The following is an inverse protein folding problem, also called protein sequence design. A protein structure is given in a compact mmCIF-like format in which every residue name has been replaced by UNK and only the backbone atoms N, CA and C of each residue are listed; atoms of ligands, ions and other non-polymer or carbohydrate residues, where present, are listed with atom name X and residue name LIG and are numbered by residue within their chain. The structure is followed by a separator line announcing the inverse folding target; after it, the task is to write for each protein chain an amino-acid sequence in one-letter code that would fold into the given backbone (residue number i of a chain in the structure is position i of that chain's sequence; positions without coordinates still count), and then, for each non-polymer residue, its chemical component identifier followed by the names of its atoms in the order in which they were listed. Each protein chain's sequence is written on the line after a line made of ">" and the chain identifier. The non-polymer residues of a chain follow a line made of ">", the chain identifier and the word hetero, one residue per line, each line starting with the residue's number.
data_IF_484763175630
#
_entry.id   IF_484763175630
#
_cell.length_a   1.000
_cell.length_b   1.000
_cell.length_c   1.000
_cell.angle_alpha   90.00
_cell.angle_beta   90.00
_cell.angle_gamma   90.00
#
_symmetry.space_group_name_H-M   'P 1'
#
loop_
_entity.id
_entity.type
_entity.pdbx_description
1 polymer ?
#
# COMPACT_ATOMS: atom_id res chain seq x y z
N UNK A 1 40.72 44.20 6.95
CA UNK A 1 40.14 45.29 5.67
C UNK A 1 40.21 43.90 4.58
N UNK A 2 41.62 43.15 4.54
CA UNK A 2 41.20 41.91 3.64
C UNK A 2 40.42 40.97 3.78
N UNK A 3 40.27 40.49 5.28
CA UNK A 3 39.36 39.56 5.34
C UNK A 3 37.89 39.43 5.14
N UNK A 4 37.53 40.76 5.33
CA UNK A 4 36.37 42.05 4.24
C UNK A 4 36.14 41.71 3.56
N UNK A 5 37.25 42.08 2.27
CA UNK A 5 37.18 41.74 0.85
C UNK A 5 37.16 40.50 1.02
N UNK A 6 37.63 39.50 1.38
CA UNK A 6 37.78 38.10 0.92
C UNK A 6 36.14 37.72 1.32
N UNK A 7 35.28 38.11 2.37
CA UNK A 7 34.26 37.58 2.66
C UNK A 7 33.23 38.09 1.53
N UNK A 8 33.51 39.43 0.97
CA UNK A 8 32.43 39.70 -0.24
C UNK A 8 32.61 39.40 -1.22
N UNK A 9 33.60 39.03 -1.91
CA UNK A 9 33.93 38.50 -3.12
C UNK A 9 33.61 37.00 -3.12
N UNK A 10 33.81 36.56 -1.79
CA UNK A 10 33.25 35.02 -1.70
C UNK A 10 32.20 35.03 -1.95
N UNK A 11 31.22 35.96 -1.37
CA UNK A 11 29.62 36.18 -0.95
C UNK A 11 29.19 36.47 -2.35
N UNK A 12 29.37 37.33 -3.67
CA UNK A 12 29.29 37.38 -4.64
C UNK A 12 30.06 36.84 -5.40
N UNK A 13 30.78 35.74 -5.38
CA UNK A 13 30.88 34.74 -5.96
C UNK A 13 29.72 33.76 -6.05
N UNK A 14 29.07 33.19 -4.35
CA UNK A 14 27.88 32.01 -4.65
C UNK A 14 26.78 32.69 -4.97
N UNK A 15 26.73 34.48 -5.26
CA UNK A 15 25.22 34.57 -5.76
C UNK A 15 25.35 34.94 -7.39
N UNK A 16 26.82 34.84 -8.00
CA UNK A 16 26.90 34.78 -9.65
C UNK A 16 26.97 33.05 -9.56
N UNK A 17 27.37 32.32 -9.16
CA UNK A 17 27.24 30.85 -9.43
C UNK A 17 25.66 30.82 -9.51
N UNK A 18 24.82 30.82 -8.29
CA UNK A 18 23.68 30.36 -8.70
C UNK A 18 22.70 31.51 -9.29
N UNK A 19 22.85 32.09 -9.90
CA UNK A 19 22.53 32.76 -10.88
C UNK A 19 22.40 32.25 -12.42
N UNK A 20 23.98 31.94 -12.42
CA UNK A 20 24.08 31.42 -13.68
C UNK A 20 23.66 30.05 -14.16
N UNK A 21 23.75 29.08 -12.47
CA UNK A 21 22.92 27.82 -12.62
C UNK A 21 21.72 27.89 -13.12
N UNK A 22 20.88 29.04 -13.03
CA UNK A 22 19.59 29.62 -12.78
C UNK A 22 18.99 29.89 -14.65
N UNK A 23 19.85 30.47 -14.92
CA UNK A 23 19.68 30.77 -16.53
C UNK A 23 20.17 30.02 -17.14
N UNK A 24 20.20 28.46 -17.14
CA UNK A 24 20.08 27.33 -17.72
C UNK A 24 21.55 27.06 -18.99
N UNK A 25 22.27 28.22 -19.61
CA UNK A 25 22.68 28.18 -20.84
C UNK A 25 23.90 26.86 -21.04
N UNK A 26 24.55 26.70 -20.21
CA UNK A 26 25.85 25.83 -20.01
C UNK A 26 26.55 24.44 -19.23
N UNK A 27 27.66 24.11 -19.46
CA UNK A 27 28.05 23.16 -18.84
C UNK A 27 28.61 23.96 -17.38
N UNK A 28 28.50 22.76 -16.43
CA UNK A 28 28.82 23.54 -14.60
C UNK A 28 30.05 24.23 -14.66
N UNK A 29 31.03 23.13 -15.23
CA UNK A 29 32.13 23.79 -15.23
C UNK A 29 32.12 24.58 -15.97
N UNK A 30 31.91 25.31 -17.10
CA UNK A 30 32.17 26.35 -17.70
C UNK A 30 31.44 27.41 -17.12
N UNK A 31 30.56 27.49 -15.89
CA UNK A 31 29.86 28.46 -15.31
C UNK A 31 30.65 28.86 -13.76
N UNK A 32 31.17 27.43 -13.96
CA UNK A 32 32.08 27.67 -12.25
C UNK A 32 33.31 28.49 -12.65
N UNK A 33 33.74 28.18 -13.75
CA UNK A 33 34.95 28.55 -14.20
C UNK A 33 34.89 30.30 -14.64
N UNK A 34 33.82 30.58 -14.89
CA UNK A 34 33.58 32.06 -15.25
C UNK A 34 33.22 33.27 -14.36
N UNK A 35 32.21 32.50 -12.89
CA UNK A 35 32.31 32.86 -11.63
C UNK A 35 33.60 32.91 -10.91
N UNK A 36 34.70 32.02 -11.00
CA UNK A 36 35.75 31.69 -10.07
C UNK A 36 36.54 32.89 -10.87
N UNK A 37 36.99 33.05 -12.13
CA UNK A 37 37.51 34.19 -12.65
C UNK A 37 36.95 35.62 -12.22
N UNK A 38 36.11 35.81 -12.38
CA UNK A 38 35.28 36.93 -12.20
C UNK A 38 35.62 37.15 -10.90
N UNK A 39 35.32 36.61 -9.69
CA UNK A 39 35.49 36.47 -8.46
C UNK A 39 37.20 36.62 -7.97
N UNK A 40 37.85 36.03 -8.54
CA UNK A 40 39.53 36.68 -8.63
C UNK A 40 39.85 37.90 -9.28
N UNK A 41 38.82 38.20 -10.04
CA UNK A 41 39.81 40.02 -10.72
C UNK A 41 39.10 40.93 -9.62
N UNK A 42 37.44 40.55 -8.81
CA UNK A 42 37.33 41.56 -8.11
C UNK A 42 37.92 41.72 -6.58
N UNK A 43 38.51 40.81 -6.38
CA UNK A 43 39.49 40.21 -5.17
C UNK A 43 40.62 40.96 -5.73
N UNK A 44 41.12 40.88 -6.44
CA UNK A 44 42.54 41.16 -6.93
C UNK A 44 42.45 42.93 -7.07
N UNK A 45 41.28 43.42 -7.75
CA UNK A 45 41.47 44.90 -7.95
C UNK A 45 41.03 45.06 -5.99
N UNK A 46 40.27 45.11 -5.51
CA UNK A 46 40.24 45.48 -4.37
C UNK A 46 41.49 45.52 -3.23
N UNK A 47 42.49 44.30 -3.54
CA UNK A 47 43.43 44.51 -2.95
C UNK A 47 44.86 45.62 -3.92
N UNK A 48 44.40 46.05 -4.82
CA UNK A 48 44.96 46.83 -4.93
C UNK A 48 44.83 48.18 -4.67
N UNK A 49 43.34 48.51 -5.05
CA UNK A 49 42.67 49.80 -4.40
C UNK A 49 42.81 49.82 -2.90
N UNK A 50 43.04 48.95 -1.82
CA UNK A 50 43.80 49.10 -0.45
C UNK A 50 45.35 48.82 -0.35
N UNK A 51 46.28 48.66 -1.52
CA UNK A 51 47.15 48.58 -1.24
C UNK A 51 47.92 49.86 -0.56
N UNK A 52 49.33 49.91 0.17
CA UNK A 52 49.47 51.15 0.06
C UNK A 52 51.13 51.14 -0.37
N UNK A 53 51.55 52.29 -0.81
CA UNK A 53 52.83 51.56 -1.63
C UNK A 53 54.18 51.63 -0.83
N UNK A 54 54.10 52.19 0.27
CA UNK A 54 54.83 52.32 1.49
C UNK A 54 55.48 50.52 2.21
N UNK A 55 54.55 50.13 2.00
CA UNK A 55 54.27 49.30 2.88
C UNK A 55 54.43 47.57 2.48
N UNK A 56 54.96 47.53 1.02
CA UNK A 56 55.02 46.13 0.68
C UNK A 56 53.96 45.49 1.07
N UNK A 57 52.95 45.92 0.55
CA UNK A 57 52.09 44.18 1.12
C UNK A 57 52.17 43.09 0.18
N UNK A 58 52.21 41.86 0.26
CA UNK A 58 51.89 40.45 -0.06
C UNK A 58 50.93 40.05 0.33
N UNK A 59 49.68 39.49 -0.75
CA UNK A 59 48.59 38.98 -1.32
C UNK A 59 48.77 37.61 -1.40
N UNK A 60 49.68 37.28 -1.64
CA UNK A 60 49.78 35.86 -2.34
C UNK A 60 49.56 34.43 -1.79
N UNK A 61 49.05 34.63 -0.46
CA UNK A 61 48.99 33.71 0.80
C UNK A 61 47.23 33.74 0.53
N UNK A 62 46.54 34.87 1.17
CA UNK A 62 45.36 35.36 1.08
C UNK A 62 44.65 35.25 0.18
N UNK A 63 45.38 35.36 -1.41
CA UNK A 63 44.91 34.84 -2.73
C UNK A 63 44.90 33.38 -2.69
N UNK A 64 45.72 32.33 -2.66
CA UNK A 64 45.81 31.09 -2.11
C UNK A 64 44.66 30.28 -1.61
N UNK A 65 44.27 30.96 -0.38
CA UNK A 65 43.23 31.04 0.75
C UNK A 65 41.82 31.63 0.00
N UNK A 66 41.75 32.27 -0.04
CA UNK A 66 40.41 32.66 -1.36
C UNK A 66 40.17 31.99 -2.21
N UNK A 67 41.22 31.50 -3.30
CA UNK A 67 40.98 30.57 -4.48
C UNK A 67 40.35 29.12 -3.65
N UNK A 68 41.09 28.72 -2.68
CA UNK A 68 40.37 27.02 -2.11
C UNK A 68 39.40 27.15 -1.76
N UNK A 69 38.72 28.31 -1.15
CA UNK A 69 37.35 28.54 -0.63
C UNK A 69 36.76 28.37 -1.48
N UNK A 70 36.66 29.27 -2.09
CA UNK A 70 36.04 29.61 -3.85
C UNK A 70 35.94 27.96 -5.05
N UNK A 71 37.03 27.15 -4.42
CA UNK A 71 37.48 25.94 -5.46
C UNK A 71 36.05 24.84 -4.42
N UNK A 72 36.47 24.83 -2.58
CA UNK A 72 35.35 24.17 -2.13
C UNK A 72 34.46 24.47 -2.01
N UNK A 73 34.02 25.36 -2.92
CA UNK A 73 32.57 25.97 -2.50
C UNK A 73 31.27 25.52 -3.55
N UNK A 74 32.32 25.83 -4.96
CA UNK A 74 32.04 25.07 -5.80
C UNK A 74 31.82 23.85 -6.35
N UNK A 75 32.96 22.91 -5.53
CA UNK A 75 32.75 21.41 -5.25
C UNK A 75 31.39 21.08 -4.54
N UNK A 76 31.67 21.99 -3.53
CA UNK A 76 29.98 21.24 -2.44
C UNK A 76 28.53 21.61 -3.50
N UNK A 77 28.65 22.55 -4.26
CA UNK A 77 27.27 23.57 -5.19
C UNK A 77 27.20 22.54 -6.36
N UNK A 78 28.47 21.74 -6.95
CA UNK A 78 28.24 20.57 -7.69
C UNK A 78 28.09 19.25 -7.03
N UNK A 79 28.18 18.93 -6.23
CA UNK A 79 27.79 17.84 -5.04
C UNK A 79 26.18 17.66 -4.93
N UNK A 80 26.06 19.05 -4.21
CA UNK A 80 24.25 18.70 -3.91
C UNK A 80 23.61 19.44 -5.12
N UNK A 81 23.84 19.54 -6.35
CA UNK A 81 23.05 19.65 -7.43
C UNK A 81 23.14 18.26 -8.21
N UNK A 82 23.93 17.37 -8.38
CA UNK A 82 24.08 16.21 -8.50
C UNK A 82 23.25 15.21 -7.47
N UNK A 83 23.21 15.88 -6.24
CA UNK A 83 22.06 14.58 -5.04
C UNK A 83 21.07 14.95 -5.54
N UNK A 84 20.63 16.68 -5.71
CA UNK A 84 19.09 17.38 -5.78
C UNK A 84 18.60 16.21 -7.65
N UNK A 85 19.77 16.49 -7.99
CA UNK A 85 19.24 15.34 -9.73
C UNK A 85 18.64 14.16 -9.29
N UNK A 86 19.91 13.55 -8.31
CA UNK A 86 19.37 11.84 -8.38
C UNK A 86 18.11 11.49 -7.26
N UNK A 87 18.09 12.75 -6.93
CA UNK A 87 16.59 12.50 -5.47
C UNK A 87 15.73 12.98 -6.77
N UNK A 88 15.29 13.63 -7.52
CA UNK A 88 14.38 13.70 -8.05
C UNK A 88 14.06 12.79 -9.47
N UNK A 89 14.78 12.35 -9.61
CA UNK A 89 14.57 11.13 -10.50
C UNK A 89 13.93 9.89 -9.97
N UNK A 90 14.77 9.65 -9.17
CA UNK A 90 14.61 8.69 -7.69
C UNK A 90 13.10 8.65 -7.50
N UNK A 91 12.58 9.92 -7.29
CA UNK A 91 11.32 10.12 -7.04
C UNK A 91 10.20 9.97 -8.09
N UNK A 92 10.48 10.22 -9.18
CA UNK A 92 9.68 10.01 -10.58
C UNK A 92 9.64 8.70 -10.72
N UNK A 93 10.98 7.81 -10.61
CA UNK A 93 10.69 6.56 -10.82
C UNK A 93 10.07 5.36 -9.98
N UNK A 94 10.12 6.09 -8.68
CA UNK A 94 9.03 5.49 -7.36
C UNK A 94 7.92 5.60 -7.53
N UNK A 95 7.59 6.84 -8.00
CA UNK A 95 5.72 7.52 -8.32
C UNK A 95 5.56 6.05 -9.63
N UNK A 96 5.91 6.11 -10.42
CA UNK A 96 5.08 5.54 -11.36
C UNK A 96 5.59 3.94 -11.28
N UNK A 97 6.39 3.84 -10.72
CA UNK A 97 6.70 1.83 -10.20
C UNK A 97 5.74 1.58 -9.23
N UNK A 98 5.46 2.49 -8.36
CA UNK A 98 4.53 2.27 -7.33
C UNK A 98 2.86 2.13 -7.79
N UNK A 99 2.37 3.10 -8.37
CA UNK A 99 1.47 3.18 -9.16
C UNK A 99 1.04 1.96 -10.01
N UNK A 100 2.36 2.01 -10.85
CA UNK A 100 1.71 0.88 -11.63
C UNK A 100 1.64 -0.92 -11.23
N UNK A 101 2.57 -1.10 -10.20
CA UNK A 101 3.11 -2.39 -9.77
C UNK A 101 1.92 -2.78 -8.88
N UNK A 102 0.99 -1.39 -8.41
CA UNK A 102 -0.24 -2.20 -7.44
C UNK A 102 -1.43 -2.29 -8.20
N UNK A 103 -1.66 -1.79 -9.42
CA UNK A 103 -2.48 -1.83 -10.44
C UNK A 103 -2.29 -3.32 -10.88
N UNK A 104 -1.46 -3.72 -11.12
CA UNK A 104 -0.91 -5.27 -11.68
C UNK A 104 -1.16 -6.27 -10.63
N UNK A 105 -0.70 -5.51 -9.19
CA UNK A 105 -0.94 -6.77 -8.29
C UNK A 105 -2.59 -6.87 -7.95
N UNK A 106 -3.07 -5.96 -7.66
CA UNK A 106 -4.62 -5.90 -7.51
C UNK A 106 -5.25 -6.69 -9.01
N UNK A 107 -4.88 -6.80 -9.93
CA UNK A 107 -5.37 -7.30 -11.59
C UNK A 107 -5.05 -8.83 -10.79
N UNK A 108 -4.10 -9.31 -9.95
CA UNK A 108 -3.92 -11.16 -9.98
C UNK A 108 -3.74 -11.53 -10.77
N UNK A 109 -3.97 -11.27 -12.49
CA UNK A 109 -3.48 -12.18 -13.76
C UNK A 109 -2.24 -13.47 -13.59
N UNK A 110 -2.19 -14.24 -14.94
CA UNK A 110 -1.39 -15.30 -14.40
C UNK A 110 0.28 -14.95 -14.98
N UNK A 111 0.05 -13.69 -15.92
CA UNK A 111 0.99 -12.88 -16.25
C UNK A 111 1.49 -11.65 -15.46
N UNK A 112 1.35 -11.41 -13.85
CA UNK A 112 1.01 -10.11 -13.55
C UNK A 112 2.66 -10.25 -13.40
N UNK A 113 3.37 -11.00 -12.96
CA UNK A 113 5.06 -10.97 -12.98
C UNK A 113 5.66 -10.92 -13.98
N UNK A 114 5.94 -11.49 -15.20
CA UNK A 114 5.81 -10.99 -16.38
C UNK A 114 5.78 -9.90 -16.77
N UNK A 115 4.45 -9.09 -16.33
CA UNK A 115 3.99 -7.66 -16.63
C UNK A 115 4.84 -6.82 -15.93
N UNK A 116 4.61 -6.96 -14.43
CA UNK A 116 5.83 -6.41 -13.56
C UNK A 116 7.16 -5.53 -14.29
N UNK A 117 8.06 -7.45 -14.55
CA UNK A 117 9.57 -7.20 -14.83
C UNK A 117 9.18 -6.77 -16.51
N UNK A 118 8.66 -6.75 -17.36
CA UNK A 118 8.46 -5.89 -18.47
C UNK A 118 8.48 -4.63 -17.64
N UNK A 119 7.68 -3.63 -16.95
CA UNK A 119 7.13 -2.46 -16.33
C UNK A 119 8.85 -2.07 -16.08
N UNK A 120 9.28 -2.81 -14.82
CA UNK A 120 10.27 -2.33 -14.53
C UNK A 120 11.65 -2.11 -15.11
N UNK A 121 11.77 -2.56 -16.32
CA UNK A 121 12.66 -2.77 -17.10
C UNK A 121 11.92 -1.37 -18.36
N UNK A 122 11.26 -1.03 -18.65
CA UNK A 122 10.48 0.17 -19.68
C UNK A 122 10.96 1.64 -18.75
N UNK A 123 10.06 1.24 -17.03
CA UNK A 123 10.09 2.33 -16.38
C UNK A 123 12.11 3.10 -15.85
N UNK A 124 12.46 2.03 -15.70
CA UNK A 124 14.05 2.21 -15.30
C UNK A 124 14.75 2.61 -16.26
N UNK A 125 14.63 1.99 -17.68
CA UNK A 125 15.64 2.32 -18.87
C UNK A 125 15.02 3.79 -19.41
N UNK A 126 13.46 4.48 -19.11
CA UNK A 126 13.03 5.65 -19.66
C UNK A 126 13.95 6.32 -18.61
N UNK A 127 13.62 6.55 -17.49
CA UNK A 127 14.34 7.63 -16.31
C UNK A 127 16.22 7.77 -16.46
N UNK A 128 17.10 6.49 -16.92
CA UNK A 128 17.64 6.53 -17.21
C UNK A 128 18.57 7.32 -18.02
N UNK A 129 17.84 7.23 -18.96
CA UNK A 129 17.61 7.91 -20.40
C UNK A 129 17.82 9.23 -20.29
N UNK A 130 16.63 9.83 -19.39
CA UNK A 130 16.65 11.57 -19.02
C UNK A 130 17.46 11.90 -18.62
N UNK A 131 17.95 10.88 -17.38
CA UNK A 131 18.55 11.22 -16.48
C UNK A 131 20.67 11.57 -16.85
N UNK A 132 20.71 9.87 -17.93
CA UNK A 132 21.91 10.29 -18.87
C UNK A 132 22.13 11.66 -19.33
N UNK A 133 20.93 11.86 -20.25
CA UNK A 133 21.00 13.32 -20.88
C UNK A 133 21.20 14.75 -19.46
N UNK A 134 20.11 14.53 -18.58
CA UNK A 134 20.36 15.57 -17.69
C UNK A 134 21.89 15.77 -16.55
N UNK A 135 22.56 14.78 -16.74
CA UNK A 135 23.68 14.86 -16.18
C UNK A 135 24.95 15.00 -16.70
N UNK A 136 25.16 15.18 -18.25
CA UNK A 136 25.88 15.79 -18.85
C UNK A 136 26.51 17.06 -18.60
N UNK A 137 25.22 17.66 -18.41
CA UNK A 137 25.88 19.11 -17.79
C UNK A 137 26.43 19.67 -16.35
N UNK A 138 26.55 18.16 -15.38
CA UNK A 138 27.73 18.14 -14.53
C UNK A 138 28.88 17.45 -14.62
N UNK A 139 29.29 17.35 -16.20
CA UNK A 139 30.31 16.65 -16.64
C UNK A 139 31.17 15.71 -15.37
N UNK A 140 29.93 14.45 -14.81
CA UNK A 140 30.78 13.81 -14.26
C UNK A 140 31.74 12.93 -14.78
N UNK A 141 32.71 12.24 -14.28
CA UNK A 141 33.11 10.92 -15.12
C UNK A 141 32.75 9.87 -14.96
N UNK A 142 32.65 8.82 -16.13
CA UNK A 142 32.36 7.77 -16.62
C UNK A 142 31.94 6.87 -15.62
N UNK A 143 32.85 6.46 -14.85
CA UNK A 143 33.32 5.46 -13.50
C UNK A 143 31.42 5.95 -12.59
N UNK A 144 31.94 7.21 -12.12
CA UNK A 144 30.69 7.79 -11.16
C UNK A 144 29.66 7.66 -12.08
N UNK A 145 29.43 8.05 -13.85
CA UNK A 145 28.32 7.56 -14.20
C UNK A 145 27.37 6.07 -14.17
N UNK A 146 28.27 5.42 -14.20
CA UNK A 146 27.97 3.74 -14.44
C UNK A 146 27.75 3.67 -13.05
N UNK A 147 27.94 3.76 -12.10
CA UNK A 147 27.85 3.65 -10.39
C UNK A 147 26.29 4.56 -10.19
N UNK A 148 26.07 5.67 -10.63
CA UNK A 148 24.67 6.26 -10.44
C UNK A 148 23.83 5.69 -11.40
N UNK A 149 23.94 5.05 -12.59
CA UNK A 149 22.95 3.99 -13.54
C UNK A 149 22.85 2.64 -12.81
N UNK A 150 23.58 2.17 -12.01
CA UNK A 150 23.32 0.93 -11.17
C UNK A 150 22.55 0.97 -10.27
N UNK A 151 22.96 2.29 -9.42
CA UNK A 151 22.12 2.64 -8.13
C UNK A 151 20.66 2.89 -8.48
N UNK A 152 20.72 3.33 -9.41
CA UNK A 152 18.87 3.33 -10.20
C UNK A 152 18.15 2.14 -10.39
N UNK A 153 19.02 0.68 -11.05
CA UNK A 153 18.71 -0.63 -11.41
C UNK A 153 18.13 -0.74 -9.90
N UNK A 154 18.97 -0.21 -8.94
CA UNK A 154 19.03 -1.48 -7.93
C UNK A 154 17.25 -0.53 -6.70
N UNK A 155 17.79 0.89 -6.62
CA UNK A 155 16.62 1.52 -6.05
C UNK A 155 15.33 0.62 -6.74
N UNK A 156 14.99 0.82 -8.36
CA UNK A 156 14.31 0.46 -8.61
C UNK A 156 13.66 -0.89 -8.40
N UNK A 157 14.41 -2.12 -8.32
CA UNK A 157 14.20 -2.99 -7.62
C UNK A 157 13.72 -3.72 -6.21
N UNK A 158 14.48 -2.53 -5.71
CA UNK A 158 13.65 -2.35 -4.16
C UNK A 158 12.63 -1.56 -4.06
N UNK A 159 12.27 -0.84 -4.74
CA UNK A 159 10.96 -0.15 -4.69
C UNK A 159 10.02 -1.75 -5.12
N UNK A 160 10.11 -2.15 -6.33
CA UNK A 160 9.06 -3.20 -6.53
C UNK A 160 8.97 -4.18 -5.44
N UNK A 161 9.97 -5.08 -4.93
CA UNK A 161 10.36 -5.43 -3.72
C UNK A 161 9.26 -5.37 -2.17
N UNK A 162 9.41 -4.16 -2.09
CA UNK A 162 9.03 -3.45 -1.00
C UNK A 162 7.17 -3.09 -1.18
N UNK A 163 7.26 -2.67 -2.27
CA UNK A 163 5.48 -2.86 -2.63
C UNK A 163 4.83 -3.79 -2.72
N UNK A 164 5.51 -5.03 -3.08
CA UNK A 164 5.18 -6.44 -3.50
C UNK A 164 5.12 -7.09 -1.87
N UNK A 165 5.60 -6.89 -1.21
CA UNK A 165 5.91 -7.36 0.28
C UNK A 165 4.85 -6.48 0.86
N UNK A 166 4.61 -5.11 0.66
CA UNK A 166 3.74 -4.43 1.35
C UNK A 166 2.33 -4.75 1.21
N UNK A 167 1.59 -4.68 -0.62
CA UNK A 167 0.46 -5.92 -0.65
C UNK A 167 0.17 -7.48 -0.75
N UNK A 168 1.28 -8.02 -0.20
CA UNK A 168 1.59 -9.61 0.14
C UNK A 168 0.72 -9.26 1.56
N UNK A 169 1.67 -8.89 2.69
CA UNK A 169 1.11 -8.14 4.24
C UNK A 169 -0.52 -7.55 4.31
N UNK A 170 -0.66 -6.61 4.12
CA UNK A 170 -1.60 -5.66 4.14
C UNK A 170 -2.71 -5.68 3.24
N UNK A 171 -2.63 -6.14 2.18
CA UNK A 171 -3.90 -5.83 0.64
C UNK A 171 -4.55 -6.68 0.53
N UNK A 172 -4.21 -8.25 0.82
CA UNK A 172 -4.70 -9.32 -0.10
C UNK A 172 -6.01 -9.45 0.57
N UNK A 173 -6.35 -9.58 2.31
CA UNK A 173 -7.69 -9.61 2.63
C UNK A 173 -8.58 -8.36 2.07
N UNK A 174 -8.31 -7.56 1.43
CA UNK A 174 -8.81 -6.01 0.86
C UNK A 174 -9.20 -6.33 -0.37
N UNK A 175 -7.97 -7.29 -1.49
CA UNK A 175 -8.84 -7.71 -2.72
C UNK A 175 -9.41 -8.69 -2.71
N UNK A 176 -9.27 -9.81 -1.84
CA UNK A 176 -9.89 -10.58 -1.53
C UNK A 176 -11.45 -10.48 -1.43
N UNK A 177 -11.73 -9.54 -0.47
CA UNK A 177 -12.88 -8.73 -0.31
C UNK A 177 -13.38 -7.96 -1.59
N UNK A 178 -12.82 -7.45 -2.15
CA UNK A 178 -12.84 -6.52 -3.13
C UNK A 178 -13.30 -7.69 -4.58
N UNK A 179 -12.43 -8.34 -5.04
CA UNK A 179 -12.97 -9.26 -6.06
C UNK A 179 -13.90 -10.55 -5.72
N UNK A 180 -14.06 -10.47 -4.18
CA UNK A 180 -15.77 -11.33 -4.24
C UNK A 180 -16.90 -10.48 -4.04
N UNK A 181 -16.66 -9.43 -3.50
CA UNK A 181 -17.71 -7.77 -3.55
C UNK A 181 -18.11 -7.71 -4.99
N UNK A 182 -17.38 -7.81 -5.90
CA UNK A 182 -17.81 -7.07 -7.17
C UNK A 182 -18.57 -8.22 -7.96
N UNK A 183 -18.17 -9.82 -7.82
CA UNK A 183 -18.78 -10.81 -8.21
C UNK A 183 -20.41 -11.02 -7.44
N UNK A 184 -20.51 -11.00 -6.34
CA UNK A 184 -21.43 -11.46 -5.19
C UNK A 184 -22.02 -9.79 -5.58
N UNK A 185 -22.08 -9.00 -5.95
CA UNK A 185 -23.23 -7.92 -5.46
C UNK A 185 -23.14 -7.04 -6.94
N UNK A 186 -22.37 -7.59 -7.74
CA UNK A 186 -22.82 -6.95 -9.41
C UNK A 186 -22.96 -7.84 -10.47
N UNK A 187 -23.55 -7.65 -11.05
CA UNK A 187 -24.11 -8.41 -12.57
C UNK A 187 -22.62 -8.36 -13.79
N UNK A 188 -22.76 -8.94 -14.93
CA UNK A 188 -21.77 -8.98 -16.19
C UNK A 188 -21.49 -7.87 -16.63
N UNK A 189 -22.36 -6.98 -15.96
CA UNK A 189 -23.03 -5.64 -16.57
C UNK A 189 -22.31 -4.16 -15.85
N UNK A 190 -21.93 -4.96 -14.67
CA UNK A 190 -21.31 -3.52 -13.13
C UNK A 190 -22.63 -3.34 -12.52
N UNK A 191 -23.92 -3.85 -12.93
CA UNK A 191 -25.09 -3.33 -11.99
C UNK A 191 -25.15 -3.91 -11.04
N UNK A 192 -25.70 -3.30 -9.84
CA UNK A 192 -25.97 -4.09 -8.58
C UNK A 192 -26.61 -5.28 -9.11
N UNK A 193 -26.55 -6.09 -8.36
CA UNK A 193 -27.49 -7.35 -8.22
C UNK A 193 -28.89 -7.45 -7.33
N UNK A 194 -30.08 -7.39 -7.83
CA UNK A 194 -31.55 -7.34 -7.42
C UNK A 194 -31.96 -8.62 -6.55
N UNK A 195 -31.44 -9.00 -5.28
CA UNK A 195 -31.85 -10.73 -5.01
C UNK A 195 -33.41 -10.30 -4.36
N UNK A 196 -33.49 -11.42 -5.65
CA UNK A 196 -35.13 -11.77 -5.68
C UNK A 196 -35.32 -13.42 -5.06
N UNK A 197 -36.51 -14.21 -4.85
CA UNK A 197 -36.31 -15.09 -4.96
C UNK A 197 -35.78 -16.55 -5.69
N UNK A 198 -35.61 -16.40 -7.36
CA UNK A 198 -35.46 -16.84 -7.85
C UNK A 198 -33.77 -16.79 -8.30
N UNK A 199 -33.16 -16.27 -7.94
CA UNK A 199 -31.59 -15.80 -8.03
C UNK A 199 -31.04 -17.06 -7.20
N UNK A 200 -30.27 -17.69 -8.04
CA UNK A 200 -29.26 -19.18 -7.40
C UNK A 200 -28.45 -18.26 -6.98
N UNK A 201 -28.53 -18.04 -5.21
CA UNK A 201 -27.46 -17.51 -4.57
C UNK A 201 -26.50 -18.65 -4.72
N UNK A 202 -26.47 -20.26 -4.50
CA UNK A 202 -25.45 -20.50 -4.62
C UNK A 202 -24.54 -20.41 -5.35
N UNK A 203 -24.92 -20.88 -6.44
CA UNK A 203 -23.99 -20.59 -7.82
C UNK A 203 -23.20 -19.16 -7.55
N UNK A 204 -23.90 -18.28 -7.33
CA UNK A 204 -23.21 -16.96 -7.63
C UNK A 204 -22.67 -16.49 -6.21
N UNK A 205 -22.49 -17.46 -5.32
CA UNK A 205 -21.70 -17.58 -3.94
C UNK A 205 -20.21 -18.19 -4.67
N UNK A 206 -20.56 -19.70 -5.66
CA UNK A 206 -19.54 -20.41 -5.74
C UNK A 206 -18.50 -19.61 -6.89
N UNK A 207 -19.50 -18.75 -7.95
CA UNK A 207 -18.76 -18.03 -8.31
C UNK A 207 -18.06 -16.87 -7.93
N UNK A 208 -18.42 -16.13 -7.10
CA UNK A 208 -17.68 -15.21 -5.86
C UNK A 208 -16.51 -15.66 -5.43
N UNK A 209 -16.56 -16.87 -4.72
CA UNK A 209 -15.78 -17.37 -4.37
C UNK A 209 -14.92 -17.65 -5.02
N UNK A 210 -14.80 -18.43 -6.32
CA UNK A 210 -13.63 -18.72 -7.31
C UNK A 210 -12.95 -17.42 -8.19
N UNK A 211 -13.66 -16.18 -8.02
CA UNK A 211 -13.06 -15.21 -7.93
C UNK A 211 -11.87 -14.39 -6.99
N UNK A 212 -12.53 -14.96 -5.99
CA UNK A 212 -11.47 -14.19 -4.79
C UNK A 212 -10.78 -15.85 -4.34
N UNK A 213 -10.22 -16.40 -5.37
CA UNK A 213 -9.93 -17.35 -4.80
C UNK A 213 -8.17 -17.33 -4.23
N UNK A 214 -7.41 -17.94 -3.18
CA UNK A 214 -5.79 -17.66 -3.21
C UNK A 214 -4.77 -18.22 -3.88
N UNK A 215 -5.47 -19.22 -5.17
CA UNK A 215 -5.07 -19.79 -6.04
C UNK A 215 -3.91 -18.14 -7.30
N UNK A 216 -5.36 -17.01 -6.89
CA UNK A 216 -4.77 -15.84 -7.48
C UNK A 216 -4.04 -14.51 -6.72
N UNK A 217 -3.56 -15.17 -5.83
CA UNK A 217 -2.55 -14.05 -4.38
C UNK A 217 -1.49 -14.62 -4.25
N UNK A 218 -0.58 -13.74 -4.54
CA UNK A 218 0.76 -13.80 -3.99
C UNK A 218 1.07 -13.50 -2.48
N UNK A 219 0.57 -14.99 -1.61
CA UNK A 219 1.50 -14.38 -0.44
C UNK A 219 2.19 -16.09 -0.13
N UNK A 220 2.47 -16.42 0.85
CA UNK A 220 3.30 -17.77 1.38
C UNK A 220 1.92 -18.81 2.00
N UNK A 221 2.25 -19.99 1.57
CA UNK A 221 1.03 -21.19 1.60
C UNK A 221 0.18 -20.92 2.97
N UNK A 222 1.21 -20.40 3.88
CA UNK A 222 0.67 -20.36 5.45
C UNK A 222 -0.10 -19.15 6.06
N UNK A 223 0.18 -18.58 5.05
CA UNK A 223 -0.48 -16.74 5.35
C UNK A 223 -1.53 -16.75 4.47
N UNK A 224 -1.61 -17.31 3.25
CA UNK A 224 -2.82 -17.50 2.41
C UNK A 224 -4.02 -18.52 2.84
N UNK A 225 -3.49 -19.19 3.93
CA UNK A 225 -4.35 -20.23 4.44
C UNK A 225 -4.94 -19.40 5.75
N UNK A 226 -4.27 -19.30 6.86
CA UNK A 226 -5.26 -17.95 7.62
C UNK A 226 -5.77 -16.83 7.04
N UNK A 227 -5.34 -16.00 6.06
CA UNK A 227 -6.77 -15.14 5.26
C UNK A 227 -7.27 -15.30 4.98
N UNK A 228 -7.24 -16.77 3.92
CA UNK A 228 -8.04 -17.06 3.56
C UNK A 228 -9.34 -17.99 4.33
N UNK A 229 -8.92 -18.10 5.31
CA UNK A 229 -9.67 -18.84 6.84
C UNK A 229 -10.53 -17.69 7.38
N UNK A 230 -10.00 -16.17 7.74
CA UNK A 230 -10.40 -15.29 8.26
C UNK A 230 -11.68 -14.66 7.21
N UNK A 231 -11.07 -14.33 5.82
CA UNK A 231 -12.18 -14.04 4.57
C UNK A 231 -13.21 -15.17 4.48
N UNK A 232 -13.24 -15.92 4.88
CA UNK A 232 -13.82 -17.09 4.40
C UNK A 232 -15.40 -16.84 5.67
N UNK A 233 -14.37 -17.10 7.37
CA UNK A 233 -15.36 -16.84 8.21
C UNK A 233 -15.98 -14.94 8.12
N UNK A 234 -15.33 -14.72 7.54
CA UNK A 234 -16.20 -13.19 7.74
C UNK A 234 -16.93 -12.66 6.45
N UNK A 235 -16.89 -13.70 5.00
CA UNK A 235 -18.08 -14.18 3.88
C UNK A 235 -19.07 -15.02 4.03
N UNK A 236 -18.79 -15.62 5.05
CA UNK A 236 -19.46 -17.09 5.72
C UNK A 236 -20.43 -16.06 6.53
N UNK A 237 -20.33 -14.79 7.46
CA UNK A 237 -21.04 -14.63 8.56
C UNK A 237 -22.16 -13.66 7.29
N UNK A 238 -21.77 -12.95 6.02
CA UNK A 238 -22.46 -12.69 5.02
C UNK A 238 -23.31 -13.30 4.12
N UNK A 239 -22.81 -14.38 3.90
CA UNK A 239 -23.40 -15.58 3.11
C UNK A 239 -24.73 -16.15 4.29
N UNK A 240 -24.35 -16.56 5.57
CA UNK A 240 -25.07 -17.00 6.85
C UNK A 240 -26.32 -15.63 6.98
N UNK A 241 -25.93 -14.84 7.05
CA UNK A 241 -26.82 -13.71 7.05
C UNK A 241 -28.12 -13.55 5.57
N UNK A 242 -27.66 -13.88 4.80
CA UNK A 242 -28.49 -14.32 3.51
C UNK A 242 -28.91 -15.43 3.10
N UNK A 243 -28.23 -16.28 3.97
CA UNK A 243 -28.87 -17.80 2.93
C UNK A 243 -29.66 -18.57 4.11
N UNK A 244 -28.93 -18.39 5.65
CA UNK A 244 -29.94 -19.12 6.91
C UNK A 244 -30.81 -18.21 7.30
N UNK A 245 -30.70 -16.90 7.31
CA UNK A 245 -31.80 -15.95 7.19
C UNK A 245 -33.35 -16.71 7.14
N UNK A 246 -33.72 -17.50 5.89
CA UNK A 246 -34.93 -18.05 6.12
C UNK A 246 -35.39 -19.46 6.67
N UNK A 247 -34.06 -19.84 7.15
CA UNK A 247 -34.26 -21.41 8.12
C UNK A 247 -34.56 -21.10 9.19
N UNK A 248 -33.55 -20.21 9.69
CA UNK A 248 -33.16 -20.34 10.83
C UNK A 248 -34.32 -18.52 11.78
N UNK A 249 -34.27 -17.38 10.87
CA UNK A 249 -35.66 -16.72 10.98
C UNK A 249 -37.08 -17.35 11.10
N UNK A 250 -36.89 -18.72 10.51
CA UNK A 250 -38.54 -19.38 10.90
C UNK A 250 -38.34 -19.98 11.62
N UNK A 251 -37.67 -20.70 12.28
CA UNK A 251 -37.06 -21.25 13.44
C UNK A 251 -37.45 -20.43 14.79
N UNK A 252 -36.86 -19.18 14.04
CA UNK A 252 -36.94 -17.90 15.70
C UNK A 252 -38.00 -17.05 15.73
N UNK A 253 -38.74 -17.05 14.75
CA UNK A 253 -39.95 -16.46 14.35
C UNK A 253 -40.89 -17.59 15.07
N UNK A 254 -40.84 -19.10 15.17
CA UNK A 254 -41.95 -19.90 15.13
C UNK A 254 -41.37 -19.92 17.10
N UNK A 255 -40.30 -19.61 17.09
CA UNK A 255 -39.82 -19.56 18.65
C UNK A 255 -40.72 -18.49 19.53
N UNK A 256 -40.81 -17.21 18.57
CA UNK A 256 -41.65 -16.34 19.35
C UNK A 256 -43.02 -16.18 19.00
N UNK A 257 -43.70 -17.50 18.52
CA UNK A 257 -44.95 -17.73 18.59
C UNK A 257 -45.48 -18.56 19.78
N UNK A 258 -44.50 -19.71 19.81
CA UNK A 258 -45.01 -20.54 20.87
C UNK A 258 -43.76 -21.43 20.96
N UNK A 259 -43.56 -22.22 21.99
CA UNK A 259 -42.72 -24.11 22.30
C UNK A 259 -42.95 -24.39 20.67
N UNK A 260 -41.79 -24.70 20.61
CA UNK A 260 -41.36 -25.38 18.76
C UNK A 260 -41.13 -26.61 18.93
N UNK A 261 -42.40 -27.62 18.39
CA UNK A 261 -42.60 -29.25 18.42
C UNK A 261 -41.58 -29.28 17.72
N UNK A 262 -39.91 -30.64 18.15
CA UNK A 262 -39.22 -31.31 17.17
C UNK A 262 -37.85 -30.02 16.85
N UNK A 263 -37.67 -29.02 17.98
CA UNK A 263 -36.96 -27.57 18.01
C UNK A 263 -35.30 -28.35 17.79
N UNK A 264 -35.14 -29.25 18.71
CA UNK A 264 -33.66 -29.58 18.45
C UNK A 264 -33.12 -30.77 17.57
N UNK A 265 -34.43 -31.22 16.57
CA UNK A 265 -34.38 -31.90 15.60
C UNK A 265 -34.40 -31.25 14.05
N UNK A 266 -34.53 -30.26 14.14
CA UNK A 266 -34.82 -28.90 13.40
C UNK A 266 -33.71 -28.04 13.40
N UNK A 267 -33.54 -27.92 14.66
CA UNK A 267 -31.54 -26.95 14.26
C UNK A 267 -30.60 -27.88 14.54
N UNK A 268 -30.65 -29.46 14.41
CA UNK A 268 -29.51 -30.19 13.92
C UNK A 268 -29.75 -30.78 12.79
N UNK A 269 -31.05 -30.88 11.91
CA UNK A 269 -31.01 -30.86 10.96
C UNK A 269 -30.52 -29.60 10.12
N UNK A 270 -30.84 -28.22 10.14
CA UNK A 270 -30.20 -27.43 9.46
C UNK A 270 -28.29 -27.13 9.97
N UNK A 271 -28.03 -27.40 11.33
CA UNK A 271 -26.64 -27.77 11.18
C UNK A 271 -26.33 -28.93 10.35
N UNK A 272 -26.59 -30.12 10.76
CA UNK A 272 -25.97 -30.76 10.12
C UNK A 272 -26.09 -30.91 8.06
N UNK A 273 -26.73 -29.98 7.72
CA UNK A 273 -27.12 -29.95 6.21
C UNK A 273 -25.46 -29.01 6.16
N UNK A 274 -25.85 -27.93 7.18
CA UNK A 274 -24.91 -26.52 7.11
C UNK A 274 -23.09 -26.90 7.03
N UNK A 275 -22.99 -28.02 7.99
CA UNK A 275 -21.64 -28.66 8.18
C UNK A 275 -21.61 -29.57 7.17
N UNK A 276 -22.51 -30.67 6.77
CA UNK A 276 -21.81 -31.22 5.50
C UNK A 276 -21.68 -30.33 4.50
N UNK A 277 -22.05 -29.36 4.05
CA UNK A 277 -21.62 -28.26 3.14
C UNK A 277 -20.61 -27.79 3.46
N UNK A 278 -20.06 -27.04 4.53
CA UNK A 278 -19.09 -26.44 4.84
C UNK A 278 -17.99 -28.08 4.65
N UNK A 279 -17.88 -29.06 5.22
CA UNK A 279 -16.90 -30.43 5.12
C UNK A 279 -17.08 -31.20 3.70
N UNK A 280 -17.81 -31.07 2.97
CA UNK A 280 -17.64 -31.11 1.24
C UNK A 280 -16.71 -29.85 0.41
N UNK A 281 -17.15 -28.20 1.02
CA UNK A 281 -16.28 -27.25 0.17
C UNK A 281 -14.80 -27.29 0.76
N UNK A 282 -14.33 -28.18 2.09
CA UNK A 282 -12.72 -27.73 2.40
C UNK A 282 -12.00 -29.01 2.49
N UNK A 283 -12.47 -30.02 1.61
CA UNK A 283 -11.52 -31.57 1.22
C UNK A 283 -10.02 -31.26 1.38
N UNK A 284 -9.78 -29.68 0.42
CA UNK A 284 -7.99 -29.70 0.36
C UNK A 284 -7.11 -29.21 1.17
N UNK A 285 -8.27 -28.51 2.15
CA UNK A 285 -7.24 -27.58 3.55
C UNK A 285 -6.46 -28.85 4.65
N UNK A 286 -5.77 -27.81 4.49
CA UNK A 286 -5.18 -28.69 6.67
C UNK A 286 -6.17 -28.82 7.28
N UNK A 287 -5.71 -30.61 7.57
CA UNK A 287 -6.77 -30.63 8.82
C UNK A 287 -7.09 -29.95 9.95
N UNK A 288 -5.77 -29.28 10.44
CA UNK A 288 -6.06 -28.43 11.72
C UNK A 288 -6.87 -27.26 11.58
N UNK A 289 -6.91 -26.95 10.42
CA UNK A 289 -7.43 -24.94 10.23
C UNK A 289 -9.31 -26.11 9.96
N UNK A 290 -9.19 -26.57 8.80
CA UNK A 290 -10.93 -27.27 8.96
C UNK A 290 -11.74 -27.49 10.25
N UNK A 291 -10.47 -28.30 11.28
CA UNK A 291 -11.55 -28.74 12.58
C UNK A 291 -11.44 -27.59 13.10
N UNK A 292 -10.63 -26.25 13.57
CA UNK A 292 -10.90 -25.14 13.79
C UNK A 292 -11.59 -24.55 13.10
N UNK A 293 -12.26 -24.01 12.40
CA UNK A 293 -13.16 -23.46 12.24
C UNK A 293 -14.76 -24.29 11.81
N UNK A 294 -14.34 -25.50 11.45
CA UNK A 294 -16.35 -25.61 12.45
C UNK A 294 -16.22 -26.30 13.39
N UNK A 295 -15.69 -25.90 14.29
CA UNK A 295 -15.60 -25.80 15.75
C UNK A 295 -15.99 -24.32 16.31
N UNK A 296 -15.52 -23.17 15.50
CA UNK A 296 -15.98 -21.74 15.62
C UNK A 296 -17.61 -22.07 14.91
N UNK A 297 -18.01 -22.52 13.58
CA UNK A 297 -19.07 -22.67 13.04
C UNK A 297 -20.45 -23.14 14.26
N UNK A 298 -19.95 -24.30 15.01
CA UNK A 298 -21.01 -24.60 15.71
C UNK A 298 -20.84 -24.48 16.91
N UNK A 299 -20.02 -23.73 17.57
CA UNK A 299 -20.15 -22.55 18.53
C UNK A 299 -20.57 -21.45 18.02
N UNK A 300 -20.92 -20.60 16.89
CA UNK A 300 -21.57 -19.67 17.03
C UNK A 300 -23.13 -20.40 16.73
N UNK A 301 -23.53 -21.26 16.05
CA UNK A 301 -24.85 -21.93 15.62
C UNK A 301 -25.48 -22.63 17.18
N UNK A 302 -24.70 -23.10 18.42
CA UNK A 302 -25.02 -23.28 19.47
C UNK A 302 -25.14 -21.61 20.35
N UNK A 303 -24.65 -20.97 19.88
CA UNK A 303 -24.83 -19.38 20.81
C UNK A 303 -26.59 -18.95 19.85
N UNK A 304 -26.66 -19.16 18.82
CA UNK A 304 -27.82 -18.94 18.26
C UNK A 304 -28.75 -19.82 19.30
N UNK A 305 -29.02 -21.11 18.89
CA UNK A 305 -29.95 -22.27 19.87
C UNK A 305 -29.76 -21.56 21.49
N UNK A 306 -28.96 -20.87 21.94
CA UNK A 306 -28.92 -20.24 23.40
C UNK A 306 -29.73 -19.19 23.30
N UNK A 307 -29.96 -18.44 22.78
CA UNK A 307 -30.40 -17.14 22.42
C UNK A 307 -32.04 -17.60 22.38
N UNK A 308 -32.33 -18.25 21.52
CA UNK A 308 -34.03 -18.97 20.86
C UNK A 308 -34.22 -19.43 22.31
N UNK A 309 -33.51 -20.44 22.98
CA UNK A 309 -33.63 -21.12 24.45
C UNK A 309 -33.89 -19.86 25.48
N UNK A 310 -33.34 -19.36 25.57
CA UNK A 310 -33.36 -17.63 26.57
C UNK A 310 -35.09 -17.21 26.20
N UNK A 311 -35.30 -16.90 25.04
CA UNK A 311 -36.44 -16.67 24.34
C UNK A 311 -37.58 -16.95 24.40
N UNK A 312 -37.88 -18.63 24.79
CA UNK A 312 -38.50 -19.42 24.88
C UNK A 312 -38.72 -19.70 26.41
N UNK A 313 -38.04 -19.47 27.01
CA UNK A 313 -37.81 -19.79 28.74
C UNK A 313 -38.36 -18.53 29.34
N UNK A 314 -37.93 -17.21 29.18
CA UNK A 314 -38.68 -15.65 29.25
C UNK A 314 -40.14 -15.97 29.15
N UNK A 315 -40.42 -16.26 27.90
CA UNK A 315 -42.08 -16.20 27.82
C UNK A 315 -42.84 -17.70 28.32
N UNK A 316 -42.26 -18.81 28.94
CA UNK A 316 -43.03 -19.64 29.63
C UNK A 316 -42.97 -18.91 30.78
N UNK A 317 -41.92 -18.10 31.33
CA UNK A 317 -42.10 -17.72 33.00
C UNK A 317 -43.36 -16.48 32.65
N UNK A 318 -43.17 -15.33 31.93
CA UNK A 318 -44.50 -14.59 31.53
C UNK A 318 -45.61 -15.43 31.23
N UNK A 319 -45.61 -16.42 30.76
CA UNK A 319 -46.69 -16.73 30.51
C UNK A 319 -47.66 -17.51 31.79
N UNK A 320 -46.35 -18.26 33.10
CA UNK A 320 -46.81 -19.07 33.76
C UNK A 320 -47.24 -17.68 35.46
N UNK A 321 -46.69 -16.58 35.02
CA UNK A 321 -46.66 -15.75 35.80
C UNK A 321 -48.33 -15.31 35.58
N UNK A 322 -48.91 -14.69 34.20
CA UNK A 322 -50.38 -14.34 33.35
C UNK A 322 -50.95 -15.13 34.13
N UNK A 323 -50.80 -16.89 33.86
CA UNK A 323 -51.43 -17.96 34.66
C UNK A 323 -52.14 -17.70 35.88
N UNK A 324 -51.21 -17.27 36.95
CA UNK A 324 -51.24 -17.08 37.91
C UNK A 324 -52.00 -15.88 38.85
N UNK A 325 -51.67 -14.87 37.75
CA UNK A 325 -52.34 -13.65 37.79
C UNK A 325 -54.16 -13.72 37.45
N UNK A 326 -54.61 -14.94 37.03
CA UNK A 326 -55.68 -14.62 35.94
C UNK A 326 -56.20 -15.48 37.17
N UNK A 327 -55.93 -16.65 38.31
CA UNK A 327 -56.56 -17.58 38.93
C UNK A 327 -57.57 -16.95 40.12
N UNK A 328 -58.12 -15.39 39.77
CA UNK A 328 -58.85 -15.31 41.07
C UNK A 328 -59.90 -13.94 40.20
N UNK A 329 -60.69 -14.13 39.59
CA UNK A 329 -61.85 -13.88 38.89
C UNK A 329 -62.80 -14.34 38.63
N UNK A 330 -63.02 -15.69 39.08
CA UNK A 330 -64.71 -16.54 38.94
C UNK A 330 -64.92 -17.54 39.79
N UNK A 331 -64.39 -17.24 41.17
CA UNK A 331 -64.87 -17.65 42.29
C UNK A 331 -65.71 -16.93 43.00
N UNK A 332 -66.99 -16.44 43.07
CA UNK A 332 -68.11 -16.12 43.48
C UNK A 332 -68.89 -17.48 44.31
#
# INVERSE_FOLDING_TARGET
>A
MLRHLRSKALEEFKVRLERSLKEGSGLFNSSARKCIQSSMLDFDQGCKDAAIQQANWDFSRILKEHRRDIDAHAASVHGAKLLELKVNYEKQLSESLTKQVEAFLKGGGEDTWASIRKLLNRETNDVLSKFSTAIVRFEVDKERLIKLMQNFRDYARQVVEEKAKYEADHSVLIHLKSRFSAVFNYDSNSIPRIWNKKGDISTITKDARSAASSKDTLITPVQCTLLWVQFIGETEYIVNQASSLHGWLALEEAAKIGPVPGFGESFNSILDTYISDYDKEVTDFDEGVRNSQRQLLKSKALNFAQVVYTILRYRTYVLKHLVALNWDWSSR
#
